data_IF_835343205358
#
_entry.id   IF_835343205358
#
_cell.length_a   1.000
_cell.length_b   1.000
_cell.length_c   1.000
_cell.angle_alpha   90.00
_cell.angle_beta   90.00
_cell.angle_gamma   90.00
#
_symmetry.space_group_name_H-M   'P 1'
#
loop_
_entity.id
_entity.type
_entity.pdbx_description
1 polymer ?
#
# COMPACT_ATOMS: atom_id res chain seq x y z
N UNK A 1 -13.08 4.48 5.81
CA UNK A 1 -12.10 4.39 6.17
C UNK A 1 -11.63 3.21 5.92
N UNK A 2 -10.42 2.88 5.12
CA UNK A 2 -10.27 2.13 3.98
C UNK A 2 -8.98 1.12 4.84
N UNK A 3 -9.02 -0.11 4.90
CA UNK A 3 -7.75 -0.87 5.12
C UNK A 3 -6.42 -0.72 5.47
N UNK A 4 -5.76 0.45 4.02
CA UNK A 4 -4.72 0.89 3.89
C UNK A 4 -4.42 1.53 5.11
N UNK A 5 -4.96 2.35 5.58
CA UNK A 5 -4.74 3.67 6.74
C UNK A 5 -4.99 2.59 8.40
N UNK A 6 -5.71 2.11 8.28
CA UNK A 6 -5.95 1.53 9.37
C UNK A 6 -5.31 -0.12 9.49
N UNK A 7 -3.92 0.19 10.88
CA UNK A 7 -3.03 0.05 10.93
C UNK A 7 -3.71 -1.40 12.03
N UNK A 8 -3.59 -2.81 11.72
CA UNK A 8 -4.40 -3.64 12.68
C UNK A 8 -3.43 -3.19 13.90
N UNK A 9 -4.28 -3.10 15.51
CA UNK A 9 -3.01 -3.56 16.66
C UNK A 9 -3.14 -4.45 16.83
N UNK A 10 -1.92 -4.61 17.08
CA UNK A 10 -1.25 -6.10 17.55
C UNK A 10 -1.94 -6.62 18.77
N UNK A 11 -1.73 -7.91 18.64
CA UNK A 11 -2.83 -8.57 20.02
C UNK A 11 -1.42 -8.76 21.17
N UNK A 12 -2.09 -8.70 22.51
CA UNK A 12 -1.07 -8.88 23.30
C UNK A 12 0.30 -8.43 23.98
N UNK A 13 0.69 -7.46 22.97
CA UNK A 13 1.79 -6.68 22.87
C UNK A 13 2.76 -6.61 22.03
N UNK A 14 1.83 -7.32 20.75
CA UNK A 14 2.69 -7.22 19.59
C UNK A 14 2.49 -5.74 18.73
N UNK A 15 3.33 -5.60 17.96
CA UNK A 15 3.58 -4.74 17.43
C UNK A 15 2.39 -4.16 15.63
N UNK A 16 1.77 -3.07 15.74
CA UNK A 16 0.84 -2.56 14.71
C UNK A 16 1.63 -3.07 13.11
N UNK A 17 1.06 -3.85 12.11
CA UNK A 17 1.20 -4.36 11.26
C UNK A 17 1.03 -2.94 10.04
N UNK A 18 1.97 -2.90 9.48
CA UNK A 18 2.17 -1.68 8.81
C UNK A 18 0.88 -1.48 7.59
N UNK A 19 0.87 -0.24 7.12
CA UNK A 19 0.04 0.83 6.52
C UNK A 19 0.32 0.06 5.01
N UNK A 20 -0.75 -0.39 4.24
CA UNK A 20 -0.50 -0.47 2.51
C UNK A 20 -0.62 0.63 1.91
N UNK A 21 -0.26 0.35 0.70
CA UNK A 21 0.52 1.83 -0.28
C UNK A 21 0.15 1.35 -1.85
N UNK A 22 -0.36 2.25 -2.47
CA UNK A 22 -0.35 1.78 -3.86
C UNK A 22 0.67 3.09 -4.91
N UNK A 23 1.58 2.77 -5.63
CA UNK A 23 2.25 3.57 -6.36
C UNK A 23 2.01 3.14 -8.05
N UNK A 24 2.18 3.94 -8.86
CA UNK A 24 2.53 3.63 -10.31
C UNK A 24 4.33 4.31 -10.88
N UNK A 25 4.74 3.05 -10.82
CA UNK A 25 6.31 3.45 -11.56
C UNK A 25 5.55 3.92 -12.98
N UNK A 26 6.66 5.25 -13.62
CA UNK A 26 6.54 5.45 -15.08
C UNK A 26 7.88 4.76 -15.25
N UNK A 27 8.11 4.74 -16.77
CA UNK A 27 8.94 4.07 -17.63
C UNK A 27 10.18 5.08 -17.56
N UNK A 28 10.23 5.53 -17.22
CA UNK A 28 11.34 6.74 -16.80
C UNK A 28 11.68 6.46 -14.99
N UNK A 29 11.55 5.46 -14.62
CA UNK A 29 11.37 5.89 -12.69
C UNK A 29 10.49 6.72 -12.36
N UNK A 30 10.05 7.75 -12.72
CA UNK A 30 9.10 8.67 -11.47
C UNK A 30 8.20 7.81 -10.68
N UNK A 31 7.92 7.88 -9.59
CA UNK A 31 6.82 7.09 -8.53
C UNK A 31 5.99 8.14 -8.13
N UNK A 32 4.67 7.67 -8.24
CA UNK A 32 3.91 8.20 -8.53
C UNK A 32 2.38 7.39 -7.40
N UNK A 33 2.72 8.24 -6.01
CA UNK A 33 1.84 7.79 -4.97
C UNK A 33 0.07 7.56 -5.46
N UNK A 34 -0.68 6.75 -5.39
CA UNK A 34 -2.10 6.49 -5.66
C UNK A 34 -2.92 6.55 -4.30
N UNK A 35 -3.85 7.52 -5.28
CA UNK A 35 -4.85 7.56 -3.73
C UNK A 35 -5.84 6.20 -3.62
N UNK A 36 -6.17 6.13 -2.23
CA UNK A 36 -6.79 4.75 -2.25
C UNK A 36 -7.75 4.07 -3.17
N UNK A 37 -8.56 4.91 -3.93
CA UNK A 37 -9.36 4.43 -4.78
C UNK A 37 -9.14 5.36 -6.33
N UNK A 38 -8.72 4.71 -7.78
CA UNK A 38 -8.10 6.07 -8.13
C UNK A 38 -8.55 4.48 -9.76
N UNK A 39 -8.90 5.44 -11.10
CA UNK A 39 -8.71 5.43 -12.08
C UNK A 39 -7.83 5.55 -12.79
N UNK A 40 -6.85 5.26 -13.55
CA UNK A 40 -5.97 5.26 -14.39
C UNK A 40 -5.37 4.70 -15.54
N UNK A 41 -5.09 5.61 -16.52
CA UNK A 41 -4.79 4.69 -17.94
C UNK A 41 -3.10 4.66 -17.75
N UNK A 42 -3.19 3.06 -17.97
CA UNK A 42 -1.76 2.76 -17.94
C UNK A 42 -0.69 2.03 -19.13
N UNK A 43 0.67 2.82 -18.95
CA UNK A 43 1.21 2.50 -20.61
C UNK A 43 1.62 1.08 -20.53
N UNK A 44 2.21 0.32 -21.65
CA UNK A 44 3.14 -0.98 -21.08
C UNK A 44 3.95 -0.18 -21.01
N UNK A 45 5.22 -1.13 -20.78
CA UNK A 45 6.40 -0.88 -19.36
C UNK A 45 6.39 0.35 -18.26
N UNK A 46 5.36 0.40 -18.14
CA UNK A 46 4.56 0.93 -16.37
C UNK A 46 4.46 0.01 -15.42
N UNK A 47 4.54 0.17 -14.06
CA UNK A 47 4.85 -0.95 -13.20
C UNK A 47 3.29 -0.67 -12.02
N UNK A 48 2.26 -0.95 -11.93
CA UNK A 48 1.71 -1.41 -10.95
C UNK A 48 2.09 -1.62 -9.74
N UNK A 49 2.75 -0.55 -8.55
CA UNK A 49 2.96 -1.44 -7.28
C UNK A 49 1.79 -1.33 -6.52
N UNK A 50 1.70 -2.44 -5.81
CA UNK A 50 0.17 -2.69 -4.70
C UNK A 50 0.66 -3.13 -3.81
N UNK A 51 1.11 -2.64 -2.66
CA UNK A 51 1.79 -2.70 -1.18
C UNK A 51 0.05 -3.10 -0.01
N UNK A 52 -0.39 -4.28 0.00
CA UNK A 52 -1.29 -4.73 0.81
C UNK A 52 -0.92 -4.56 2.56
N UNK A 53 -1.48 -4.16 3.25
CA UNK A 53 -1.29 -4.06 4.81
C UNK A 53 -0.72 -4.99 5.32
N UNK A 54 0.26 -5.08 5.97
CA UNK A 54 0.73 -5.84 6.84
C UNK A 54 -0.19 -6.64 8.08
N UNK A 55 -0.01 -7.72 8.38
CA UNK A 55 -1.16 -8.55 9.44
C UNK A 55 -0.76 -7.74 10.96
N UNK A 56 -0.93 -7.44 12.15
CA UNK A 56 -0.31 -6.81 13.04
C UNK A 56 0.61 -7.95 13.82
N UNK A 57 0.91 -8.40 14.90
CA UNK A 57 2.27 -9.10 15.12
C UNK A 57 1.66 -9.79 16.67
N UNK A 58 1.68 -10.78 17.20
CA UNK A 58 1.20 -11.44 18.74
C UNK A 58 2.38 -11.60 19.45
N UNK A 59 2.15 -11.01 20.31
CA UNK A 59 3.46 -10.90 21.58
C UNK A 59 2.92 -11.50 22.70
#
# INVERSE_FOLDING_TARGET
>A
MTRRLALRGGLSGGEPGASGANSLIREDGEEIELSDKVTLAVKAGEVLRICTPGGGGHG
#
